data_IF_310221486376
#
_entry.id   IF_310221486376
#
_cell.length_a   1.000
_cell.length_b   1.000
_cell.length_c   1.000
_cell.angle_alpha   90.00
_cell.angle_beta   90.00
_cell.angle_gamma   90.00
#
_symmetry.space_group_name_H-M   'P 1'
#
loop_
_entity.id
_entity.type
_entity.pdbx_description
1 polymer ?
#
# COMPACT_ATOMS: atom_id res chain seq x y z
N UNK A 1 11.33 -4.25 10.95
CA UNK A 1 10.85 -2.97 11.60
C UNK A 1 10.66 -1.66 10.34
N UNK A 2 9.88 -1.37 10.31
CA UNK A 2 9.98 -0.63 9.30
C UNK A 2 10.41 0.75 9.50
N UNK A 3 11.01 1.84 8.95
CA UNK A 3 11.63 3.03 9.08
C UNK A 3 10.75 3.74 9.73
N UNK A 4 11.16 5.16 10.51
CA UNK A 4 10.73 5.35 11.26
C UNK A 4 9.76 6.92 10.42
N UNK A 5 10.91 7.45 9.09
CA UNK A 5 10.36 8.30 7.83
C UNK A 5 9.52 7.51 7.16
N UNK A 6 9.32 6.36 6.86
CA UNK A 6 8.63 6.01 6.04
C UNK A 6 7.32 5.74 7.11
N UNK A 7 7.06 5.13 8.13
CA UNK A 7 5.93 5.34 8.68
C UNK A 7 4.91 6.81 9.37
N UNK A 8 5.97 7.93 8.78
CA UNK A 8 5.44 9.20 9.03
C UNK A 8 4.87 9.48 7.70
N UNK A 9 5.68 9.09 6.44
CA UNK A 9 4.66 9.46 5.44
C UNK A 9 3.86 8.97 5.23
N UNK A 10 3.79 7.75 5.27
CA UNK A 10 1.88 6.51 5.29
C UNK A 10 0.94 7.43 5.82
N UNK A 11 1.16 7.80 7.37
CA UNK A 11 0.43 8.43 8.12
C UNK A 11 -0.38 9.14 7.48
N UNK A 12 0.31 10.32 7.05
CA UNK A 12 -0.38 11.49 6.07
C UNK A 12 -1.41 11.14 5.01
N UNK A 13 -1.79 10.13 5.01
CA UNK A 13 -2.45 10.11 3.57
C UNK A 13 -2.22 10.24 2.17
N UNK A 14 -3.16 10.55 1.40
CA UNK A 14 -2.91 11.29 0.15
C UNK A 14 -1.74 10.57 -0.37
N UNK A 15 -1.77 9.51 -0.46
CA UNK A 15 -0.81 8.67 -1.17
C UNK A 15 -0.94 7.05 -2.10
N UNK A 16 -0.50 7.07 -2.92
CA UNK A 16 -0.67 5.62 -3.37
C UNK A 16 0.97 4.74 -3.99
N UNK A 17 1.16 3.28 -3.76
CA UNK A 17 2.04 3.03 -4.10
C UNK A 17 1.71 1.81 -5.04
N UNK A 18 2.87 1.66 -6.20
CA UNK A 18 2.39 0.17 -7.06
C UNK A 18 3.15 -0.94 -6.42
N UNK A 19 3.00 -2.12 -6.40
CA UNK A 19 3.52 -3.00 -6.70
C UNK A 19 3.64 -4.05 -7.49
N UNK A 20 4.23 -4.28 -8.43
CA UNK A 20 5.00 -4.83 -9.54
C UNK A 20 4.81 -6.88 -9.29
N UNK A 21 5.36 -6.86 -8.35
CA UNK A 21 5.55 -8.38 -7.54
C UNK A 21 5.10 -8.71 -6.12
N UNK A 22 5.04 -9.85 -6.09
CA UNK A 22 4.64 -10.56 -4.68
C UNK A 22 5.70 -9.72 -3.11
N UNK A 23 6.67 -9.78 -4.16
CA UNK A 23 7.68 -9.05 -3.10
C UNK A 23 7.89 -7.83 -2.69
N UNK A 24 7.28 -6.95 -3.53
CA UNK A 24 6.61 -5.44 -3.63
C UNK A 24 5.82 -5.58 -2.80
N UNK A 25 4.81 -5.72 -3.02
CA UNK A 25 3.58 -6.31 -2.35
C UNK A 25 3.87 -6.44 -0.48
N UNK A 26 4.40 -7.06 -0.28
CA UNK A 26 4.82 -7.77 0.94
C UNK A 26 5.69 -6.58 1.54
N UNK A 27 6.65 -5.92 1.09
CA UNK A 27 6.77 -4.78 1.27
C UNK A 27 6.33 -3.61 2.06
N UNK A 28 5.21 -3.32 0.74
CA UNK A 28 3.93 -2.38 1.19
C UNK A 28 3.50 -2.61 2.14
N UNK A 29 3.07 -4.34 2.59
CA UNK A 29 1.89 -4.82 3.42
C UNK A 29 2.23 -4.36 5.01
N UNK A 30 3.93 -4.75 5.14
CA UNK A 30 4.47 -4.98 6.57
C UNK A 30 4.72 -3.32 6.42
N UNK A 31 5.06 -2.00 5.17
CA UNK A 31 4.94 -0.93 6.32
C UNK A 31 4.05 -0.50 6.21
N UNK A 32 2.79 -0.48 5.82
CA UNK A 32 1.30 -0.62 6.32
C UNK A 32 0.86 -0.93 7.47
N UNK A 33 1.38 -2.03 7.66
CA UNK A 33 1.10 -2.84 9.18
C UNK A 33 1.74 -2.03 10.72
N UNK A 34 3.52 -1.80 9.86
CA UNK A 34 3.68 -1.15 11.12
C UNK A 34 3.35 0.50 11.38
N UNK A 35 2.69 1.07 10.17
CA UNK A 35 1.71 1.98 10.57
C UNK A 35 1.10 1.98 11.04
N UNK A 36 0.57 1.11 11.10
CA UNK A 36 -1.19 0.68 12.07
C UNK A 36 -2.71 1.21 10.80
N UNK A 37 -2.20 0.76 10.02
CA UNK A 37 -3.33 1.50 9.01
C UNK A 37 -3.82 0.39 8.66
N UNK A 38 -5.01 0.37 8.56
CA UNK A 38 -6.76 -0.50 8.60
C UNK A 38 -7.12 -0.09 7.16
N UNK A 39 -7.48 -1.40 6.44
CA UNK A 39 -8.52 -1.59 5.20
C UNK A 39 -9.76 -0.80 5.51
N UNK A 40 -10.12 -0.36 4.32
CA UNK A 40 -11.98 0.22 4.17
C UNK A 40 -12.49 -0.82 4.53
N UNK A 41 -12.22 -1.84 4.41
CA UNK A 41 -13.32 -3.05 4.64
C UNK A 41 -13.28 -3.80 5.84
N UNK A 42 -12.53 -2.97 7.14
CA UNK A 42 -12.29 -2.96 8.03
C UNK A 42 -11.02 -3.64 9.03
N UNK A 43 -12.05 -4.38 10.00
CA UNK A 43 -10.22 -4.96 10.85
C UNK A 43 -9.75 -6.13 10.50
N UNK A 44 -9.94 -6.61 9.16
CA UNK A 44 -9.10 -7.74 8.57
C UNK A 44 -6.89 -6.83 8.75
N UNK A 45 -6.08 -8.00 8.87
CA UNK A 45 -4.91 -7.50 8.95
C UNK A 45 -4.96 -7.00 7.45
N UNK A 46 -3.68 -5.84 7.66
CA UNK A 46 -3.10 -5.33 5.95
C UNK A 46 -2.80 -6.45 5.02
N UNK A 47 -1.86 -7.68 5.57
CA UNK A 47 -1.90 -9.07 4.76
C UNK A 47 -2.69 -10.41 4.90
N UNK A 48 -3.68 -9.65 4.97
CA UNK A 48 -4.60 -10.80 5.13
C UNK A 48 -5.85 -10.77 3.14
N UNK A 49 -5.92 -9.65 3.05
CA UNK A 49 -6.83 -8.91 2.42
C UNK A 49 -6.39 -9.32 0.88
N UNK A 50 -5.70 -9.36 0.40
CA UNK A 50 -5.54 -9.50 -1.03
C UNK A 50 -4.82 -10.84 -1.43
N UNK A 51 -4.83 -11.86 -0.82
CA UNK A 51 -4.47 -13.50 -0.64
C UNK A 51 -6.35 -13.98 -1.37
N UNK A 52 -7.26 -12.98 -0.47
CA UNK A 52 -8.41 -13.77 -0.97
C UNK A 52 -9.37 -13.62 -2.16
N UNK A 53 -8.64 -12.93 -3.03
CA UNK A 53 -9.54 -12.46 -4.53
C UNK A 53 -9.23 -13.83 -5.20
N UNK A 54 -9.24 -14.17 -5.00
CA UNK A 54 -9.41 -15.85 -5.47
C UNK A 54 -9.27 -16.33 -6.58
N UNK A 55 -8.90 -16.04 -8.15
CA UNK A 55 -9.15 -16.27 -9.33
C UNK A 55 -7.86 -15.57 -10.25
N UNK A 56 -6.96 -16.37 -10.37
CA UNK A 56 -6.41 -16.42 -11.68
C UNK A 56 -5.91 -15.08 -12.55
N UNK A 57 -4.70 -14.53 -11.29
CA UNK A 57 -4.66 -12.95 -11.74
C UNK A 57 -3.23 -13.48 -12.75
N UNK A 58 -3.33 -13.05 -13.64
CA UNK A 58 -2.34 -12.69 -14.78
C UNK A 58 -1.13 -11.65 -14.82
N UNK A 59 -1.65 -10.36 -13.87
CA UNK A 59 -1.27 -9.41 -13.84
C UNK A 59 -0.73 -8.98 -12.29
N UNK A 60 0.73 -9.43 -12.18
CA UNK A 60 1.14 -8.55 -10.45
C UNK A 60 0.82 -7.68 -10.24
N UNK A 61 0.29 -6.46 -10.61
CA UNK A 61 0.11 -5.24 -10.29
C UNK A 61 -0.46 -4.78 -9.39
N UNK A 62 -0.57 -4.57 -8.05
CA UNK A 62 -1.23 -4.03 -7.05
C UNK A 62 -1.16 -2.42 -6.66
N UNK A 63 -1.98 -1.86 -6.62
CA UNK A 63 -1.96 0.18 -6.52
C UNK A 63 -2.52 0.06 -5.46
N UNK A 64 -1.88 0.04 -4.22
CA UNK A 64 -2.35 0.48 -2.61
C UNK A 64 -2.19 1.92 -2.25
N UNK A 65 -3.13 2.45 -1.96
CA UNK A 65 -2.96 4.06 -1.31
C UNK A 65 -4.30 4.63 -0.18
N UNK A 66 -4.15 5.83 0.07
CA UNK A 66 -5.50 5.97 0.57
C UNK A 66 -5.46 7.13 0.24
N UNK A 67 -6.83 7.76 -0.15
CA UNK A 67 -7.18 9.00 -0.39
C UNK A 67 -7.05 10.40 0.42
N UNK A 68 -7.13 11.35 0.03
CA UNK A 68 -7.59 12.50 0.77
C UNK A 68 -8.24 12.81 2.05
N UNK A 69 -9.27 12.11 1.58
CA UNK A 69 -10.69 12.41 2.54
C UNK A 69 -11.02 11.02 3.18
N UNK A 70 -9.91 9.62 3.08
CA UNK A 70 -10.31 8.56 3.61
C UNK A 70 -8.95 8.35 4.45
N UNK A 71 -9.06 7.78 5.81
CA UNK A 71 -7.88 7.53 6.54
C UNK A 71 -7.61 5.61 6.76
N UNK A 72 -8.08 5.21 5.42
CA UNK A 72 -8.08 3.53 5.98
C UNK A 72 -7.46 3.09 4.12
N UNK A 73 -6.95 2.15 4.23
CA UNK A 73 -6.08 1.61 2.99
C UNK A 73 -7.59 1.48 1.82
N UNK A 74 -7.05 1.72 0.61
CA UNK A 74 -7.60 0.61 -0.23
C UNK A 74 -6.49 0.31 -1.19
N UNK A 75 -7.27 -0.54 -2.04
CA UNK A 75 -5.81 -1.47 -2.86
C UNK A 75 -7.01 -1.25 -4.32
N UNK A 76 -5.99 -1.73 -5.90
CA UNK A 76 -6.82 -1.60 -7.05
C UNK A 76 -5.97 -2.42 -8.00
N UNK A 77 -6.39 -2.86 -8.94
CA UNK A 77 -5.72 -3.29 -9.97
C UNK A 77 -5.00 -2.03 -11.09
N UNK A 78 -5.71 -0.86 -11.12
CA UNK A 78 -5.74 0.22 -11.76
C UNK A 78 -5.62 1.26 -10.79
N UNK A 79 -4.49 1.98 -11.94
CA UNK A 79 -4.11 3.22 -11.02
C UNK A 79 -5.26 4.50 -10.55
N UNK A 80 -5.97 4.35 -11.93
CA UNK A 80 -7.21 5.58 -11.87
C UNK A 80 -8.18 5.09 -10.18
N UNK A 81 -8.01 4.65 -9.88
CA UNK A 81 -8.45 4.71 -8.45
C UNK A 81 -7.97 5.20 -7.67
N UNK A 82 -6.82 5.83 -7.60
CA UNK A 82 -5.74 6.68 -7.15
C UNK A 82 -5.87 8.23 -8.28
N UNK A 83 -6.27 8.74 -8.40
CA UNK A 83 -5.95 9.80 -9.82
C UNK A 83 -5.84 11.36 -8.94
N UNK A 84 -6.27 10.93 -7.44
CA UNK A 84 -6.74 12.44 -6.53
C UNK A 84 -5.33 12.35 -5.40
N UNK A 85 -4.52 11.32 -5.95
CA UNK A 85 -3.67 11.10 -4.96
C UNK A 85 -2.22 11.29 -5.19
N UNK A 86 -1.07 11.34 -4.34
CA UNK A 86 0.34 11.46 -5.16
C UNK A 86 1.03 10.08 -4.91
N UNK A 87 1.86 9.94 -6.17
CA UNK A 87 2.59 8.43 -6.28
C UNK A 87 3.76 8.44 -5.45
N UNK A 88 3.71 7.67 -4.38
CA UNK A 88 5.27 7.99 -3.90
C UNK A 88 6.07 6.51 -4.03
N UNK A 89 5.79 5.92 -5.10
CA UNK A 89 6.54 4.84 -5.13
C UNK A 89 7.88 4.57 -5.34
N UNK A 90 8.31 5.47 -6.14
CA UNK A 90 10.16 5.23 -6.59
C UNK A 90 10.80 6.07 -5.48
N UNK A 91 9.74 6.99 -4.22
CA UNK A 91 10.11 7.41 -2.96
C UNK A 91 10.54 5.92 -2.11
N UNK A 92 9.87 5.31 -1.51
CA UNK A 92 9.18 4.68 -0.94
C UNK A 92 10.46 2.97 -0.80
N UNK A 93 10.64 2.82 -1.92
CA UNK A 93 11.77 1.81 -2.66
C UNK A 93 12.90 2.47 -1.54
N UNK A 94 13.20 3.69 -2.49
CA UNK A 94 14.35 4.06 -2.40
C UNK A 94 14.68 4.41 -0.73
N UNK A 95 13.50 4.38 0.07
CA UNK A 95 14.05 4.88 1.42
C UNK A 95 13.88 3.50 2.03
N UNK A 96 13.44 2.12 2.09
CA UNK A 96 13.51 0.95 1.91
C UNK A 96 15.00 0.12 2.22
N UNK A 97 15.28 0.82 1.26
CA UNK A 97 16.46 0.16 0.30
C UNK A 97 18.08 0.88 1.20
N UNK A 98 17.50 2.18 1.68
CA UNK A 98 18.59 2.75 2.46
C UNK A 98 18.40 2.28 4.19
N UNK A 99 17.47 1.95 4.49
CA UNK A 99 17.27 1.65 6.06
C UNK A 99 18.21 -0.44 6.49
#
# INVERSE_FOLDING_TARGET
MTNKKIIKRLIKGNWYLKAEDDHDLALILNACHDAKLTWISGNTKVSEVIIEDGGYILHPIYFIGIDCDDTELSYSHTPSAFEFTYDITDWFYREVIND
#
